data_IF_146992683459
#
_entry.id   IF_146992683459
#
_cell.length_a   1.000
_cell.length_b   1.000
_cell.length_c   1.000
_cell.angle_alpha   90.00
_cell.angle_beta   90.00
_cell.angle_gamma   90.00
#
_symmetry.space_group_name_H-M   'P 1'
#
loop_
_entity.id
_entity.type
_entity.pdbx_description
1 polymer ?
#
# COMPACT_ATOMS: atom_id res chain seq x y z
N UNK A 1 -13.48 13.18 23.85
CA UNK A 1 -12.01 12.59 23.43
C UNK A 1 -11.07 12.90 23.20
N UNK A 2 -10.47 11.58 23.42
CA UNK A 2 -8.64 12.60 23.14
C UNK A 2 -8.03 12.33 21.41
N UNK A 3 -7.28 13.32 21.08
CA UNK A 3 -6.73 13.07 19.97
C UNK A 3 -6.49 12.17 19.43
N UNK A 4 -7.25 12.08 18.11
CA UNK A 4 -5.79 11.02 17.31
C UNK A 4 -4.52 10.60 17.17
N UNK A 5 -3.55 9.83 17.56
CA UNK A 5 -2.32 10.87 17.26
C UNK A 5 -1.78 10.03 15.92
N UNK A 6 -1.18 10.63 15.13
CA UNK A 6 -0.59 10.02 13.89
C UNK A 6 0.53 10.55 13.81
N UNK A 7 1.32 9.43 13.61
CA UNK A 7 2.46 9.00 12.97
C UNK A 7 3.10 8.55 11.99
N UNK A 8 4.23 8.86 11.57
CA UNK A 8 4.77 8.30 10.52
C UNK A 8 6.03 7.79 10.19
N UNK A 9 6.66 6.61 10.01
CA UNK A 9 7.62 5.95 9.97
C UNK A 9 8.00 5.72 8.24
N UNK A 10 9.38 5.85 7.82
CA UNK A 10 9.33 6.88 6.88
C UNK A 10 10.50 5.58 6.28
N UNK A 11 11.13 4.77 7.07
CA UNK A 11 12.24 3.75 6.32
C UNK A 11 12.50 2.51 7.33
N UNK A 12 13.20 1.55 6.66
CA UNK A 12 12.56 0.24 6.83
C UNK A 12 13.35 -0.17 8.53
N UNK A 13 14.48 0.86 8.60
CA UNK A 13 14.88 0.92 10.06
C UNK A 13 14.19 0.76 11.08
N UNK A 14 13.42 1.65 10.69
CA UNK A 14 12.15 2.16 11.75
C UNK A 14 11.42 1.06 11.83
N UNK A 15 10.95 0.15 10.99
CA UNK A 15 9.70 -0.83 11.26
C UNK A 15 10.46 -1.81 12.23
N UNK A 16 11.91 -2.32 11.80
CA UNK A 16 12.32 -2.71 12.93
C UNK A 16 11.79 -2.61 14.40
N UNK A 17 11.67 -1.66 14.84
CA UNK A 17 11.46 -1.29 16.35
C UNK A 17 9.94 -1.65 16.63
N UNK A 18 9.32 -1.99 15.50
CA UNK A 18 7.74 -2.22 16.00
C UNK A 18 7.42 -3.64 16.55
N UNK A 19 8.82 -4.50 16.27
CA UNK A 19 8.26 -5.15 16.93
C UNK A 19 7.91 -5.58 18.42
N UNK A 20 8.88 -4.56 19.04
CA UNK A 20 8.70 -4.75 20.43
C UNK A 20 7.86 -3.36 20.78
N UNK A 21 7.42 -2.66 20.27
CA UNK A 21 5.64 -1.93 20.54
C UNK A 21 4.27 -2.89 20.62
N UNK A 22 3.45 -2.52 21.45
CA UNK A 22 2.41 -2.78 21.65
C UNK A 22 1.42 -2.33 20.26
N UNK A 23 0.81 -3.20 19.56
CA UNK A 23 0.04 -2.17 18.42
C UNK A 23 -1.52 -2.65 18.35
N UNK A 24 -2.07 -3.01 19.88
CA UNK A 24 -3.26 -3.51 19.72
C UNK A 24 -4.09 -2.39 19.48
N UNK A 25 -3.74 -0.97 19.90
CA UNK A 25 -4.75 0.11 19.74
C UNK A 25 -4.31 0.83 18.70
N UNK A 26 -3.42 0.49 17.52
CA UNK A 26 -3.03 1.03 16.21
C UNK A 26 -3.92 0.63 14.96
N UNK A 27 -4.43 1.36 14.32
CA UNK A 27 -4.60 1.38 12.97
C UNK A 27 -3.19 1.86 11.87
N UNK A 28 -2.19 0.89 11.39
CA UNK A 28 -1.70 0.83 10.64
C UNK A 28 -1.65 0.66 8.93
N UNK A 29 -1.46 1.61 8.32
CA UNK A 29 -1.35 2.29 6.72
C UNK A 29 -0.22 1.72 6.43
N UNK A 30 -0.18 0.82 5.67
CA UNK A 30 1.45 0.86 4.59
C UNK A 30 1.55 1.55 2.97
N UNK A 31 2.08 1.89 3.36
CA UNK A 31 2.36 2.21 1.48
C UNK A 31 4.02 1.63 1.09
N UNK A 32 3.87 1.36 -0.21
CA UNK A 32 4.59 0.99 -1.13
C UNK A 32 4.07 1.61 -2.49
N UNK A 33 3.87 3.10 -2.59
CA UNK A 33 3.63 3.32 -3.74
C UNK A 33 4.20 2.66 -5.00
N UNK A 34 5.33 2.85 -5.47
CA UNK A 34 6.32 2.43 -6.53
C UNK A 34 6.90 1.30 -6.26
N UNK A 35 6.00 -0.07 -5.75
CA UNK A 35 4.71 -0.39 -6.26
C UNK A 35 3.85 -1.09 -5.53
N UNK A 36 4.18 -2.06 -4.69
CA UNK A 36 3.80 -3.47 -4.20
C UNK A 36 2.23 -2.78 -3.61
N UNK A 37 1.64 -1.52 -2.72
CA UNK A 37 0.15 -1.74 -2.49
C UNK A 37 -0.19 -0.78 -3.32
N UNK A 38 0.35 -0.17 -4.60
CA UNK A 38 -0.45 0.07 -5.84
C UNK A 38 -0.73 -1.07 -6.55
N UNK A 39 -0.07 -2.24 -6.65
CA UNK A 39 -0.08 -3.15 -7.16
C UNK A 39 -0.93 -4.07 -6.86
N UNK A 40 -1.06 -4.46 -5.45
CA UNK A 40 -1.96 -5.77 -4.51
C UNK A 40 -3.23 -4.50 -4.48
N UNK A 41 -3.82 -2.90 -4.21
CA UNK A 41 -5.24 -2.33 -4.65
C UNK A 41 -5.51 -2.56 -5.68
N UNK A 42 -4.82 -2.77 -7.06
CA UNK A 42 -5.44 -2.87 -8.28
C UNK A 42 -5.51 -4.52 -8.76
N UNK A 43 -4.83 -5.27 -8.02
CA UNK A 43 -5.69 -7.03 -7.99
C UNK A 43 -6.61 -7.56 -7.26
N UNK A 44 -6.93 -6.49 -6.36
CA UNK A 44 -8.06 -6.62 -5.39
C UNK A 44 -9.32 -5.98 -6.02
N UNK A 45 -9.22 -4.82 -7.01
CA UNK A 45 -9.82 -4.06 -7.80
C UNK A 45 -10.67 -4.78 -8.92
N UNK A 46 -9.35 -6.00 -9.50
CA UNK A 46 -9.35 -6.49 -10.29
C UNK A 46 -10.36 -8.08 -10.06
N UNK A 47 -10.85 -8.18 -8.53
CA UNK A 47 -11.36 -9.52 -7.97
C UNK A 47 -10.21 -10.32 -7.99
N UNK A 48 -9.25 -10.06 -7.61
CA UNK A 48 -8.33 -11.35 -6.77
C UNK A 48 -8.96 -11.57 -5.22
N UNK A 49 -9.01 -12.99 -5.19
CA UNK A 49 -9.70 -13.54 -3.86
C UNK A 49 -8.64 -12.40 -2.79
N UNK A 50 -7.52 -12.84 -2.88
CA UNK A 50 -7.10 -13.09 -1.78
C UNK A 50 -5.17 -12.50 -1.93
N UNK A 51 -4.87 -11.58 -0.93
CA UNK A 51 -3.11 -11.64 -1.45
C UNK A 51 -2.70 -11.57 -0.40
N UNK A 52 -1.61 -13.31 -0.50
CA UNK A 52 -0.44 -13.76 0.56
C UNK A 52 0.82 -12.93 0.71
N UNK A 53 1.43 -11.88 1.68
CA UNK A 53 2.66 -11.09 1.67
C UNK A 53 3.22 -12.09 1.89
N UNK A 54 4.49 -12.57 1.44
CA UNK A 54 5.61 -13.20 1.95
C UNK A 54 7.07 -12.57 1.70
N UNK A 55 8.08 -12.97 2.58
CA UNK A 55 9.46 -11.97 2.36
C UNK A 55 10.01 -12.83 1.78
N UNK A 56 10.01 -14.03 1.84
CA UNK A 56 11.43 -15.21 0.81
C UNK A 56 11.04 -15.43 0.19
N UNK A 57 11.55 -15.58 -1.22
CA UNK A 57 11.07 -16.46 -2.76
C UNK A 57 11.26 -17.92 -2.18
N UNK A 58 11.59 -18.36 -0.99
CA UNK A 58 11.28 -19.62 -1.06
C UNK A 58 10.05 -20.07 -0.49
N UNK A 59 9.39 -19.34 0.54
CA UNK A 59 8.35 -19.18 1.21
C UNK A 59 6.84 -19.00 -0.10
N UNK A 60 7.29 -18.13 -1.16
CA UNK A 60 6.31 -17.64 -1.91
C UNK A 60 5.79 -19.19 -2.83
N UNK A 61 7.43 -19.72 -3.27
CA UNK A 61 7.41 -21.06 -4.37
C UNK A 61 7.24 -22.33 -3.18
N UNK A 62 7.08 -22.37 -2.25
CA UNK A 62 6.39 -23.50 -1.10
C UNK A 62 4.86 -23.59 -0.97
N UNK A 63 4.48 -22.40 -0.90
CA UNK A 63 3.33 -22.33 -0.84
C UNK A 63 2.47 -22.37 -2.32
N UNK A 64 2.96 -21.98 -3.34
CA UNK A 64 2.51 -22.10 -4.84
C UNK A 64 2.35 -23.88 -5.13
N UNK A 65 3.81 -24.55 -4.09
CA UNK A 65 3.68 -25.96 -4.52
C UNK A 65 2.14 -26.75 -3.86
N UNK A 66 1.84 -26.09 -2.44
CA UNK A 66 0.89 -26.68 -1.54
C UNK A 66 -0.26 -26.06 -2.14
N UNK A 67 -0.37 -25.07 -3.02
CA UNK A 67 -1.17 -25.00 -3.85
C UNK A 67 -1.28 -24.52 -5.33
N UNK A 68 -1.40 -25.49 -6.06
CA UNK A 68 -0.75 -25.28 -7.81
C UNK A 68 -1.89 -24.39 -8.49
N UNK A 69 -3.16 -23.96 -8.03
CA UNK A 69 -4.10 -22.49 -8.68
C UNK A 69 -3.50 -20.93 -8.02
N UNK A 70 -2.75 -21.07 -6.85
CA UNK A 70 -2.29 -19.80 -6.68
C UNK A 70 -1.21 -19.10 -7.70
N UNK A 71 -1.60 -17.89 -7.69
CA UNK A 71 -0.36 -16.96 -8.23
C UNK A 71 0.92 -16.71 -8.27
N UNK A 72 1.88 -16.71 -8.20
CA UNK A 72 3.01 -16.09 -7.87
C UNK A 72 3.40 -14.49 -8.21
N UNK A 73 3.48 -13.72 -7.47
CA UNK A 73 3.70 -12.12 -8.09
C UNK A 73 5.00 -11.60 -7.48
N UNK A 74 5.53 -10.93 -7.56
CA UNK A 74 6.78 -10.38 -6.93
C UNK A 74 7.98 -9.92 -8.21
N UNK A 75 9.12 -9.39 -7.93
CA UNK A 75 9.96 -8.61 -8.39
C UNK A 75 11.04 -8.34 -7.11
N UNK A 76 12.33 -8.79 -7.74
CA UNK A 76 13.58 -8.09 -7.07
C UNK A 76 14.27 -7.13 -8.23
N UNK A 77 15.13 -5.85 -8.04
CA UNK A 77 15.28 -4.98 -8.44
C UNK A 77 14.61 -4.49 -9.64
N UNK A 78 13.06 -4.65 -9.14
CA UNK A 78 12.30 -4.00 -10.18
C UNK A 78 11.75 -5.10 -11.19
N UNK A 79 12.42 -5.87 -11.61
CA UNK A 79 12.07 -7.10 -12.65
C UNK A 79 11.23 -8.47 -12.35
N UNK A 80 10.27 -9.61 -12.78
CA UNK A 80 9.81 -10.12 -12.26
C UNK A 80 10.62 -11.17 -12.05
N UNK A 81 10.67 -11.87 -10.61
CA UNK A 81 11.24 -13.03 -10.18
C UNK A 81 11.28 -14.24 -11.34
N UNK A 82 12.08 -14.70 -11.95
CA UNK A 82 12.42 -16.08 -12.96
C UNK A 82 13.05 -17.04 -12.47
N UNK A 83 12.97 -18.32 -12.87
CA UNK A 83 13.51 -19.62 -12.54
C UNK A 83 15.16 -19.22 -11.96
N UNK A 84 16.02 -18.58 -12.79
CA UNK A 84 16.75 -18.83 -12.15
C UNK A 84 16.97 -18.24 -11.11
N UNK A 85 16.33 -16.60 -10.64
CA UNK A 85 16.21 -15.33 -9.48
C UNK A 85 15.56 -16.73 -8.14
N UNK A 86 14.89 -17.49 -8.51
CA UNK A 86 13.83 -18.34 -7.71
C UNK A 86 14.79 -19.87 -7.20
N UNK A 87 15.80 -20.04 -8.19
CA UNK A 87 16.06 -21.62 -8.18
C UNK A 87 14.94 -22.43 -8.12
N UNK A 88 13.81 -22.09 -8.77
CA UNK A 88 12.79 -23.22 -8.64
C UNK A 88 11.72 -23.33 -9.54
N UNK A 89 11.00 -21.84 -10.33
CA UNK A 89 10.25 -21.31 -11.19
C UNK A 89 10.20 -20.14 -11.93
N UNK A 90 9.64 -19.81 -12.70
CA UNK A 90 9.26 -18.42 -12.94
C UNK A 90 7.82 -18.11 -12.16
N UNK A 91 8.15 -16.24 -11.31
CA UNK A 91 6.70 -16.15 -10.85
C UNK A 91 5.87 -15.94 -12.28
N UNK A 92 4.66 -16.02 -11.42
CA UNK A 92 3.30 -15.75 -13.13
C UNK A 92 3.36 -14.34 -13.32
N UNK A 93 3.15 -13.53 -11.90
CA UNK A 93 3.74 -12.00 -12.39
C UNK A 93 4.48 -11.29 -12.04
N UNK A 94 5.27 -9.86 -12.42
CA UNK A 94 5.97 -9.36 -11.84
C UNK A 94 5.24 -8.59 -10.83
N UNK A 95 5.37 -6.93 -10.14
CA UNK A 95 4.89 -6.00 -9.47
C UNK A 95 4.28 -4.83 -10.23
N UNK A 96 4.01 -5.04 -11.41
CA UNK A 96 3.53 -3.88 -11.93
C UNK A 96 1.77 -4.31 -11.78
N UNK A 97 1.14 -2.56 -12.34
CA UNK A 97 -0.33 -2.58 -11.36
C UNK A 97 -1.00 -3.28 -12.66
N UNK A 98 -0.11 -2.74 -13.75
CA UNK A 98 -0.64 -3.10 -15.52
C UNK A 98 -0.91 -4.77 -15.94
N UNK A 99 -0.19 -5.46 -14.97
CA UNK A 99 -0.33 -6.91 -14.67
C UNK A 99 -1.36 -7.58 -14.71
N UNK A 100 -1.54 -7.27 -13.31
CA UNK A 100 -2.74 -8.02 -12.43
C UNK A 100 -4.16 -7.38 -13.13
N UNK A 101 -4.36 -7.66 -14.21
CA UNK A 101 -5.79 -7.15 -15.09
C UNK A 101 -6.70 -8.43 -14.23
N UNK A 102 -8.07 -8.35 -14.76
CA UNK A 102 -9.50 -9.11 -13.86
C UNK A 102 -8.93 -10.44 -14.74
N UNK A 103 -9.10 -10.73 -16.18
CA UNK A 103 -8.64 -11.84 -17.02
C UNK A 103 -7.22 -13.00 -16.31
N UNK A 104 -6.99 -12.22 -15.46
CA UNK A 104 -5.70 -13.26 -15.18
C UNK A 104 -6.07 -13.21 -13.30
N UNK A 105 -6.33 -12.17 -12.42
CA UNK A 105 -6.17 -12.49 -11.27
C UNK A 105 -7.99 -12.62 -10.73
N UNK A 106 -8.72 -12.63 -11.67
CA UNK A 106 -9.97 -12.67 -10.57
C UNK A 106 -10.73 -14.40 -10.11
N UNK A 107 -10.98 -14.24 -8.67
CA UNK A 107 -11.27 -15.44 -8.10
C UNK A 107 -9.84 -15.88 -7.63
N UNK A 108 -8.34 -15.36 -7.72
CA UNK A 108 -7.49 -16.28 -7.84
C UNK A 108 -6.55 -15.44 -6.60
N UNK A 109 -6.18 -16.44 -5.86
CA UNK A 109 -4.87 -15.72 -4.94
C UNK A 109 -3.88 -15.62 -5.07
N UNK A 110 -3.08 -14.59 -4.86
CA UNK A 110 -1.84 -14.16 -5.50
C UNK A 110 -1.09 -14.03 -4.36
N UNK A 111 0.18 -15.37 -4.15
CA UNK A 111 1.43 -15.17 -3.36
C UNK A 111 1.87 -13.65 -3.47
N UNK A 112 2.67 -12.37 -2.51
CA UNK A 112 3.20 -12.12 -3.43
C UNK A 112 4.80 -11.80 -2.48
N UNK A 113 5.73 -11.33 -2.78
CA UNK A 113 7.35 -11.03 -2.62
C UNK A 113 7.84 -9.92 -3.53
N UNK A 114 8.05 -8.89 -2.32
CA UNK A 114 8.63 -7.54 -2.81
C UNK A 114 9.78 -7.35 -1.86
N UNK A 115 10.70 -6.19 -2.56
CA UNK A 115 12.03 -5.98 -1.60
C UNK A 115 11.53 -5.61 -0.18
N UNK A 116 10.53 -4.31 -0.55
CA UNK A 116 10.17 -3.67 0.87
C UNK A 116 8.55 -3.85 1.51
N UNK A 117 7.86 -3.68 0.57
CA UNK A 117 6.75 -3.65 0.97
C UNK A 117 5.68 -5.06 1.55
N UNK A 118 6.22 -5.89 1.49
CA UNK A 118 5.83 -7.40 1.89
C UNK A 118 6.40 -6.78 3.14
N UNK A 119 7.39 -6.87 3.69
CA UNK A 119 8.31 -6.47 4.87
C UNK A 119 7.63 -5.74 5.76
N UNK A 120 7.45 -4.07 5.11
CA UNK A 120 6.74 -3.51 5.74
C UNK A 120 5.36 -4.24 6.57
N UNK A 121 4.22 -4.89 5.37
CA UNK A 121 3.25 -5.09 6.40
C UNK A 121 3.54 -6.17 7.43
N UNK A 122 4.10 -7.02 7.23
CA UNK A 122 5.01 -8.05 8.05
C UNK A 122 4.97 -7.39 9.30
N UNK A 123 5.63 -5.95 9.56
CA UNK A 123 6.09 -5.47 10.60
C UNK A 123 4.63 -4.79 11.61
N UNK A 124 4.24 -4.80 10.83
CA UNK A 124 2.42 -4.48 10.92
C UNK A 124 1.79 -5.47 12.08
N UNK A 125 2.31 -6.82 11.92
CA UNK A 125 1.62 -7.68 12.83
C UNK A 125 1.09 -7.90 14.15
N UNK A 126 0.00 -7.77 14.36
CA UNK A 126 -0.16 -7.09 16.08
C UNK A 126 -0.91 -6.33 15.85
N UNK A 127 -1.01 -5.13 15.04
CA UNK A 127 -1.69 -3.57 15.05
C UNK A 127 -3.08 -4.29 14.93
N UNK A 128 -3.98 -3.50 15.50
CA UNK A 128 -5.95 -3.51 15.54
C UNK A 128 -6.45 -3.63 14.17
N UNK A 129 -5.91 -2.96 13.54
CA UNK A 129 -6.18 -3.44 11.54
C UNK A 129 -4.61 -2.69 11.32
N UNK A 130 -4.53 -3.33 9.67
CA UNK A 130 -3.27 -3.25 8.95
C UNK A 130 -3.93 -2.96 7.22
N UNK A 131 -4.04 -1.59 7.16
CA UNK A 131 -4.31 -1.43 5.42
C UNK A 131 -3.42 -1.28 4.81
N UNK A 132 -3.49 -1.21 3.16
CA UNK A 132 -2.65 -1.06 2.08
C UNK A 132 -3.11 0.14 1.51
N UNK A 133 -2.16 1.05 1.57
CA UNK A 133 -2.30 2.44 1.41
C UNK A 133 -1.85 2.86 -0.51
N UNK A 134 -2.19 3.27 -0.90
CA UNK A 134 -1.59 4.10 -2.66
C UNK A 134 -2.23 4.79 -2.84
N UNK A 135 -2.07 5.58 -3.49
CA UNK A 135 -3.20 6.67 -4.56
C UNK A 135 -4.27 6.56 -5.30
N UNK A 136 -3.96 5.00 -5.45
CA UNK A 136 -5.33 4.28 -6.01
C UNK A 136 -6.25 3.80 -5.33
N UNK A 137 -6.32 3.80 -4.24
CA UNK A 137 -7.71 3.60 -3.24
C UNK A 137 -7.29 4.57 -2.06
N UNK A 138 -6.43 5.84 -2.14
CA UNK A 138 -7.11 7.00 -1.14
C UNK A 138 -7.93 6.90 -0.54
N UNK A 139 -8.52 7.70 -1.11
CA UNK A 139 -10.05 7.90 -0.63
C UNK A 139 -10.86 7.16 -0.10
N UNK A 140 -10.84 5.97 -0.32
CA UNK A 140 -11.40 4.69 0.35
C UNK A 140 -11.25 4.79 2.22
N UNK A 141 -9.58 4.70 1.60
CA UNK A 141 -8.60 4.67 3.31
C UNK A 141 -8.71 5.76 3.75
N UNK A 142 -8.82 7.03 3.48
CA UNK A 142 -9.04 8.45 4.23
C UNK A 142 -10.71 8.06 4.97
N UNK A 143 -11.44 7.64 4.09
CA UNK A 143 -12.84 7.94 4.59
C UNK A 143 -13.17 7.04 5.68
N UNK A 144 -12.23 5.79 5.50
CA UNK A 144 -12.45 4.68 6.53
C UNK A 144 -11.65 5.13 7.84
N UNK A 145 -10.14 5.94 7.81
CA UNK A 145 -9.65 6.60 8.91
C UNK A 145 -10.66 7.81 9.68
N UNK A 146 -11.02 8.31 8.96
CA UNK A 146 -11.86 9.36 9.65
C UNK A 146 -13.06 9.13 10.30
N UNK A 147 -13.80 7.88 9.43
CA UNK A 147 -15.17 7.15 10.15
C UNK A 147 -14.96 6.30 11.27
N UNK A 148 -13.66 5.56 11.47
CA UNK A 148 -13.16 5.09 12.46
C UNK A 148 -12.79 6.12 13.76
N UNK A 149 -12.27 7.16 13.53
CA UNK A 149 -11.58 7.99 14.81
C UNK A 149 -10.74 7.29 15.24
N UNK A 150 -9.55 6.54 15.06
CA UNK A 150 -9.25 6.01 15.96
C UNK A 150 -8.06 6.75 16.91
N UNK A 151 -7.47 5.73 17.79
CA UNK A 151 -6.97 6.79 19.07
C UNK A 151 -5.14 6.62 18.43
N UNK A 152 -5.44 6.13 17.23
CA UNK A 152 -3.34 5.59 16.80
C UNK A 152 -3.70 5.37 15.53
N UNK A 153 -2.86 6.38 14.54
CA UNK A 153 -3.05 5.79 13.05
C UNK A 153 -0.98 6.13 12.72
N UNK A 154 -1.00 4.95 12.53
CA UNK A 154 0.40 4.15 12.15
C UNK A 154 0.79 4.59 10.78
N UNK A 155 1.64 5.27 9.96
CA UNK A 155 1.24 5.46 8.17
C UNK A 155 2.85 5.28 8.35
N UNK A 156 3.12 3.78 7.51
CA UNK A 156 4.20 3.11 7.56
C UNK A 156 4.77 3.01 5.81
N UNK A 157 5.70 4.01 5.42
CA UNK A 157 6.27 4.06 4.46
C UNK A 157 7.20 3.07 4.47
N UNK A 158 7.41 2.00 2.87
CA UNK A 158 8.14 0.66 2.82
C UNK A 158 9.63 1.41 2.71
N UNK A 159 9.30 2.31 2.11
CA UNK A 159 10.58 2.61 1.59
C UNK A 159 11.33 2.03 0.84
N UNK A 160 12.82 2.46 0.58
CA UNK A 160 13.91 1.76 -0.73
C UNK A 160 15.26 1.08 -0.19
N UNK A 161 15.66 0.01 0.21
CA UNK A 161 16.39 -0.44 0.37
C UNK A 161 16.71 -0.05 2.14
N UNK A 162 17.12 0.54 2.64
CA UNK A 162 17.51 1.06 4.14
C UNK A 162 16.93 2.58 4.08
N UNK A 163 16.46 3.34 2.70
CA UNK A 163 15.98 4.55 3.07
C UNK A 163 14.89 5.00 2.91
N UNK A 164 14.68 6.01 3.05
CA UNK A 164 13.10 6.73 2.73
C UNK A 164 12.74 6.81 1.21
N UNK A 165 11.54 6.71 0.64
CA UNK A 165 10.88 6.64 -0.68
C UNK A 165 9.95 8.00 -0.71
N UNK A 166 10.47 8.46 -1.54
CA UNK A 166 9.75 10.08 -1.73
C UNK A 166 8.11 9.93 -2.07
N UNK A 167 7.51 8.95 -3.02
CA UNK A 167 6.39 8.91 -3.07
C UNK A 167 5.42 8.34 -1.64
N UNK A 168 6.01 7.13 -1.37
CA UNK A 168 5.52 6.65 0.30
C UNK A 168 5.26 7.89 0.91
N UNK A 169 6.25 8.80 1.31
CA UNK A 169 5.98 9.94 2.20
C UNK A 169 5.45 11.03 1.12
N UNK A 170 5.23 11.27 0.14
CA UNK A 170 3.93 11.69 -0.25
C UNK A 170 2.72 11.46 -0.40
N UNK A 171 2.54 10.53 -0.45
CA UNK A 171 1.20 9.41 -0.11
C UNK A 171 0.81 9.76 1.23
N UNK A 172 1.56 9.55 2.23
CA UNK A 172 1.69 9.79 3.67
C UNK A 172 1.01 10.91 4.39
N UNK A 173 2.11 12.40 3.63
CA UNK A 173 2.00 13.05 3.60
C UNK A 173 0.29 14.21 3.11
N UNK A 174 -0.14 13.81 2.00
CA UNK A 174 -1.21 13.90 1.74
C UNK A 174 -2.29 13.19 2.27
N UNK A 175 -2.21 11.94 2.65
CA UNK A 175 -3.25 11.99 3.58
C UNK A 175 -3.42 12.10 4.68
N UNK A 176 -2.49 12.93 5.60
CA UNK A 176 -2.31 13.54 6.84
C UNK A 176 -3.26 14.69 6.83
N UNK A 177 -2.98 15.55 5.58
CA UNK A 177 -3.87 17.12 5.16
C UNK A 177 -5.71 16.95 5.19
N UNK A 178 -5.77 15.67 4.73
CA UNK A 178 -7.17 14.79 4.54
C UNK A 178 -7.89 14.68 6.35
N UNK A 179 -6.90 14.09 6.66
CA UNK A 179 -7.22 13.23 8.13
C UNK A 179 -6.60 14.85 9.44
N UNK A 180 -6.14 15.60 8.52
CA UNK A 180 -6.67 16.78 9.75
C UNK A 180 -7.72 17.34 9.59
N UNK A 181 -7.92 17.60 8.35
CA UNK A 181 -9.45 18.17 7.66
C UNK A 181 -11.09 17.39 8.24
N UNK A 182 -10.70 16.32 8.68
CA UNK A 182 -12.00 15.33 8.78
C UNK A 182 -11.98 14.49 10.23
N UNK A 183 -10.81 14.51 11.17
CA UNK A 183 -11.10 14.48 12.13
C UNK A 183 -11.32 14.98 13.24
N UNK A 184 -11.82 15.35 14.66
CA UNK A 184 -12.06 16.09 15.20
C UNK A 184 -11.29 17.08 16.23
N UNK A 185 -9.77 15.76 16.00
CA UNK A 185 -9.00 16.37 17.10
C UNK A 185 -7.79 15.80 16.51
N UNK A 186 -6.71 15.86 16.08
CA UNK A 186 -5.62 15.65 15.67
C UNK A 186 -3.85 15.81 16.54
N UNK A 187 -3.16 14.88 17.02
CA UNK A 187 -1.80 14.98 17.40
C UNK A 187 -1.19 14.46 16.88
N UNK A 188 0.01 15.20 15.87
CA UNK A 188 0.88 14.72 14.97
C UNK A 188 2.32 14.59 15.36
N UNK A 189 2.57 13.63 15.14
CA UNK A 189 3.90 13.26 15.81
C UNK A 189 5.06 13.96 15.13
N UNK A 190 6.79 14.65 15.25
CA UNK A 190 7.50 15.50 14.56
C UNK A 190 7.48 15.11 12.98
N UNK A 191 7.43 13.30 13.03
CA UNK A 191 7.60 12.32 11.91
C UNK A 191 6.27 12.75 10.56
N UNK A 192 5.07 12.92 11.40
CA UNK A 192 3.78 13.42 10.55
C UNK A 192 3.95 14.78 9.95
N UNK A 193 4.49 16.03 10.90
CA UNK A 193 4.37 17.32 10.42
C UNK A 193 5.69 17.01 9.37
N UNK A 194 6.46 16.69 9.41
CA UNK A 194 7.69 16.25 8.36
C UNK A 194 7.45 15.98 6.94
N UNK A 195 6.38 14.77 6.93
CA UNK A 195 5.79 14.54 5.87
C UNK A 195 4.85 15.10 5.04
N UNK A 196 3.70 16.15 6.31
CA UNK A 196 2.79 17.27 6.15
C UNK A 196 3.43 18.36 5.12
N UNK A 197 4.84 18.28 5.84
CA UNK A 197 5.52 19.77 5.03
C UNK A 197 6.20 19.61 3.86
N UNK A 198 6.65 18.06 3.44
CA UNK A 198 7.03 17.84 2.47
C UNK A 198 5.78 17.85 1.32
N UNK A 199 4.37 17.21 1.74
CA UNK A 199 3.78 17.34 0.73
C UNK A 199 3.08 18.84 0.34
N UNK A 200 3.08 19.62 1.28
CA UNK A 200 3.04 21.04 1.08
C UNK A 200 4.07 22.04 0.62
N UNK A 201 4.72 21.47 0.77
CA UNK A 201 5.98 21.99 -0.02
C UNK A 201 6.02 22.38 -1.79
N UNK A 202 5.05 21.58 -2.19
CA UNK A 202 5.14 21.37 -3.91
C UNK A 202 5.45 20.55 -4.21
N UNK A 203 6.67 20.02 -3.62
CA UNK A 203 7.19 18.49 -4.16
C UNK A 203 5.90 17.42 -4.49
N UNK A 204 4.94 18.01 -3.61
CA UNK A 204 3.47 17.65 -4.37
C UNK A 204 3.01 17.70 -5.86
N UNK A 205 1.57 17.55 -6.15
CA UNK A 205 0.90 17.37 -7.23
C UNK A 205 1.03 19.39 -7.77
N UNK A 206 1.60 18.97 -9.18
CA UNK A 206 1.41 19.96 -10.13
C UNK A 206 0.01 20.63 -10.13
N UNK A 207 -0.92 20.66 -9.25
CA UNK A 207 -2.18 21.19 -9.15
C UNK A 207 -3.09 19.55 -8.71
N UNK A 208 -3.96 20.47 -8.40
CA UNK A 208 -5.50 19.28 -7.90
C UNK A 208 -5.64 18.11 -8.56
N UNK A 209 -4.87 16.56 -8.10
CA UNK A 209 -5.22 16.15 -8.65
C UNK A 209 -4.34 15.25 -9.40
N UNK A 210 -2.82 15.76 -9.57
CA UNK A 210 -1.72 15.10 -10.72
C UNK A 210 -0.54 15.31 -9.38
N UNK A 211 -0.29 14.10 -9.23
CA UNK A 211 0.85 13.98 -8.78
C UNK A 211 2.67 13.80 -9.39
N UNK A 212 3.15 13.88 -9.49
CA UNK A 212 4.65 13.34 -10.01
C UNK A 212 5.63 12.54 -9.40
N UNK A 213 4.95 11.08 -9.39
CA UNK A 213 6.47 10.50 -8.85
C UNK A 213 7.73 9.98 -9.67
N UNK A 214 7.65 10.85 -10.88
CA UNK A 214 8.72 10.72 -11.46
C UNK A 214 10.59 11.48 -10.38
N UNK A 215 10.01 12.21 -9.93
CA UNK A 215 11.23 12.61 -9.10
C UNK A 215 12.21 12.03 -7.92
N UNK A 216 11.51 11.28 -7.62
CA UNK A 216 12.27 10.03 -6.76
C UNK A 216 13.20 8.76 -7.04
N UNK A 217 13.98 8.57 -6.10
CA UNK A 217 14.70 7.71 -6.68
C UNK A 217 14.15 5.95 -7.36
N UNK A 218 12.95 5.73 -6.66
CA UNK A 218 12.12 4.60 -7.17
C UNK A 218 11.55 5.26 -8.69
N UNK A 219 11.16 6.33 -8.94
CA UNK A 219 10.56 6.65 -10.00
C UNK A 219 11.11 7.23 -11.21
N UNK A 220 12.58 7.69 -11.01
CA UNK A 220 13.82 7.35 -11.89
C UNK A 220 14.37 5.96 -12.53
N UNK A 221 14.14 5.35 -11.18
CA UNK A 221 14.64 3.92 -11.90
C UNK A 221 13.98 3.19 -12.48
N UNK A 222 12.22 3.40 -12.28
CA UNK A 222 11.26 2.70 -13.12
C UNK A 222 11.10 2.84 -14.59
N UNK A 223 11.03 4.72 -14.98
CA UNK A 223 11.57 5.28 -16.46
C UNK A 223 12.49 5.10 -17.07
N UNK A 224 13.93 4.06 -16.45
CA UNK A 224 14.83 4.06 -16.95
C UNK A 224 14.81 2.85 -17.82
N UNK A 225 13.29 1.53 -17.25
CA UNK A 225 13.14 0.37 -17.54
C UNK A 225 12.05 0.75 -18.39
N UNK A 226 11.89 0.72 -19.98
CA UNK A 226 11.05 0.83 -21.12
C UNK A 226 9.49 0.18 -20.37
N UNK A 227 9.80 -1.12 -20.45
CA UNK A 227 8.26 -1.73 -19.82
C UNK A 227 7.54 -1.38 -18.19
N UNK A 228 8.57 -0.63 -17.61
CA UNK A 228 7.71 -0.39 -16.14
C UNK A 228 7.82 1.09 -15.87
N UNK A 229 8.01 1.62 -16.67
CA UNK A 229 8.07 3.71 -17.34
C UNK A 229 6.84 4.01 -17.09
N UNK A 230 5.61 3.44 -17.13
CA UNK A 230 4.00 3.69 -17.33
C UNK A 230 3.46 3.59 -15.99
N UNK A 231 3.82 2.86 -15.22
CA UNK A 231 3.66 2.08 -13.84
C UNK A 231 3.86 3.26 -13.07
N UNK A 232 4.78 4.75 -13.22
CA UNK A 232 5.16 5.82 -12.57
C UNK A 232 3.83 6.41 -12.56
N UNK A 233 3.49 6.60 -14.04
CA UNK A 233 2.36 7.45 -13.87
C UNK A 233 0.91 6.72 -13.35
N UNK A 234 1.33 5.43 -13.32
CA UNK A 234 -0.15 4.98 -13.72
C UNK A 234 -0.22 4.77 -11.79
N UNK A 235 0.22 4.67 -11.05
CA UNK A 235 0.36 4.46 -9.39
C UNK A 235 0.12 5.99 -9.17
N UNK A 236 0.30 7.35 -9.93
CA UNK A 236 0.04 8.11 -9.34
C UNK A 236 -1.82 8.96 -9.61
N UNK A 237 -2.30 8.40 -10.54
CA UNK A 237 -3.55 7.78 -10.60
C UNK A 237 -4.41 8.15 -8.81
N UNK A 238 -5.39 9.27 -8.57
CA UNK A 238 -5.89 9.07 -7.37
C UNK A 238 -7.34 8.67 -7.25
N UNK A 239 -7.38 7.78 -5.96
CA UNK A 239 -8.82 7.22 -6.09
C UNK A 239 -9.00 6.45 -7.25
N UNK A 240 -8.33 6.32 -7.83
CA UNK A 240 -8.97 5.22 -8.84
C UNK A 240 -10.29 4.12 -8.45
N UNK A 241 -9.69 3.49 -7.10
CA UNK A 241 -10.32 2.19 -6.92
C UNK A 241 -11.31 2.62 -5.41
N UNK A 242 -12.73 2.49 -5.21
CA UNK A 242 -13.02 2.62 -4.08
C UNK A 242 -13.12 0.97 -3.33
N UNK A 243 -11.94 0.80 -2.35
CA UNK A 243 -11.91 -0.07 -2.13
C UNK A 243 -10.64 -0.27 -1.11
N UNK A 244 -11.10 -1.12 0.33
CA UNK A 244 -9.96 -1.14 1.27
C UNK A 244 -9.31 -2.67 1.30
N UNK A 245 -8.51 -2.54 1.22
CA UNK A 245 -7.49 -3.90 1.48
C UNK A 245 -6.73 -3.93 3.15
N UNK A 246 -7.50 -4.84 3.21
CA UNK A 246 -6.79 -5.38 4.95
C UNK A 246 -6.65 -6.58 5.40
N UNK A 247 -5.38 -6.83 5.76
CA UNK A 247 -4.86 -8.07 6.16
C UNK A 247 -5.58 -8.51 7.27
N UNK A 248 -5.78 -9.19 7.51
CA UNK A 248 -6.98 -10.46 7.92
C UNK A 248 -6.47 -11.40 9.27
N UNK A 249 -6.42 -11.64 10.32
CA UNK A 249 -5.53 -12.78 11.15
C UNK A 249 -5.02 -13.74 10.18
N UNK A 250 -5.76 -14.77 9.60
CA UNK A 250 -5.18 -15.39 8.28
C UNK A 250 -3.58 -15.13 7.55
N UNK A 251 -3.09 -13.49 8.01
CA UNK A 251 -1.84 -13.12 7.56
C UNK A 251 -2.19 -12.74 5.50
N UNK A 252 -3.29 -12.76 5.16
CA UNK A 252 -4.21 -12.46 3.81
C UNK A 252 -4.40 -10.98 3.91
N UNK A 253 -4.10 -10.61 2.81
CA UNK A 253 -4.89 -9.18 2.18
C UNK A 253 -6.14 -9.51 1.36
N UNK A 254 -7.00 -9.21 1.98
CA UNK A 254 -8.29 -8.79 1.27
C UNK A 254 -9.37 -7.63 1.11
N UNK A 255 -10.50 -7.38 0.43
CA UNK A 255 -11.48 -6.48 0.41
C UNK A 255 -11.85 -6.74 1.53
N UNK A 256 -12.11 -5.29 2.32
CA UNK A 256 -12.74 -5.56 3.04
C UNK A 256 -14.51 -5.18 2.82
N UNK A 257 -15.61 -5.56 2.52
CA UNK A 257 -16.41 -5.50 2.26
C UNK A 257 -17.11 -4.33 3.09
N UNK A 258 -17.04 -3.14 2.57
CA UNK A 258 -17.73 -2.16 3.48
C UNK A 258 -19.33 -2.24 3.43
N UNK A 259 -19.66 -2.59 4.34
CA UNK A 259 -21.85 -2.31 4.26
C UNK A 259 -21.73 -0.93 3.81
N UNK A 260 -22.21 -1.35 2.59
CA UNK A 260 -23.02 -0.08 1.10
C UNK A 260 -24.20 0.38 2.31
N UNK A 261 -23.42 1.56 2.11
CA UNK A 261 -24.86 2.52 2.89
C UNK A 261 -24.95 2.96 1.66
N UNK A 262 -26.31 2.56 1.75
CA UNK A 262 -27.56 3.07 0.38
C UNK A 262 -27.24 4.42 -0.09
N UNK A 263 -26.86 4.96 -1.14
CA UNK A 263 -26.75 6.22 -1.91
C UNK A 263 -28.54 6.63 -1.62
N UNK A 264 -28.63 7.93 -1.40
CA UNK A 264 -29.80 8.97 -1.15
C UNK A 264 -30.30 8.76 -2.41
N UNK A 265 -31.67 8.21 -2.43
CA UNK A 265 -32.77 8.00 -3.34
C UNK A 265 -32.48 9.22 -3.61
N UNK A 266 -31.99 9.92 -4.75
CA UNK A 266 -32.68 11.78 -5.31
C UNK A 266 -33.86 11.42 -5.84
N UNK A 267 -34.88 11.96 -5.04
CA UNK A 267 -35.87 11.91 -5.35
C UNK A 267 -35.46 13.55 -5.46
N UNK A 268 -35.88 13.80 -6.77
CA UNK A 268 -36.52 15.71 -7.06
C UNK A 268 -37.68 15.43 -8.34
N UNK A 269 -38.62 15.59 -7.82
CA UNK A 269 -39.89 15.69 -9.08
C UNK A 269 -39.71 17.49 -9.49
#
# INVERSE_FOLDING_TARGET
MDPTRIEVLFAPAEQVALKDRDLSDTVCVVFDVLRATSTMAEALANGAEAIVPVREIAEAVELKRANPDWLLAGERDGLRITAEISGAMDFDLGNSPREVTRNVVAGKTIVMTTTNGTGALKACVGARRVLIGSFLNYGAVVDELIKMAPNHILLVCAGTGSECATEDTLCAGAMLQDLESGLSRVDMTDSACIADAYYSSGCGPTGRGKFDLSGGANGRRLLDIDVLASDVKYCAKMSAHDLLGEMQSDGKIRVLKTASIPSPKGGVK
#
